data_IF_725360395304
#
_entry.id   IF_725360395304
#
_cell.length_a   1.000
_cell.length_b   1.000
_cell.length_c   1.000
_cell.angle_alpha   90.00
_cell.angle_beta   90.00
_cell.angle_gamma   90.00
#
_symmetry.space_group_name_H-M   'P 1'
#
loop_
_entity.id
_entity.type
_entity.pdbx_description
1 polymer ?
#
# COMPACT_ATOMS: atom_id res chain seq x y z
N UNK A 1 -8.19 -20.27 5.50
CA UNK A 1 -8.02 -21.57 6.75
C UNK A 1 -9.26 -22.66 6.91
N UNK A 2 -10.36 -21.52 7.48
CA UNK A 2 -11.49 -22.12 7.55
C UNK A 2 -12.14 -22.95 6.42
N UNK A 3 -12.31 -21.83 5.31
CA UNK A 3 -12.77 -22.49 3.90
C UNK A 3 -12.05 -23.76 3.67
N UNK A 4 -11.23 -24.15 3.38
CA UNK A 4 -10.25 -25.33 3.35
C UNK A 4 -10.42 -26.29 3.93
N UNK A 5 -10.31 -26.47 5.53
CA UNK A 5 -11.18 -26.60 6.89
C UNK A 5 -12.51 -27.78 6.50
N UNK A 6 -13.24 -26.69 6.16
CA UNK A 6 -14.90 -26.99 6.11
C UNK A 6 -15.07 -27.65 4.90
N UNK A 7 -14.63 -27.33 3.60
CA UNK A 7 -15.10 -27.36 2.49
C UNK A 7 -14.34 -28.70 1.91
N UNK A 8 -13.18 -29.12 2.36
CA UNK A 8 -12.53 -30.56 2.32
C UNK A 8 -12.73 -31.60 2.95
N UNK A 9 -12.34 -32.54 2.30
CA UNK A 9 -12.45 -33.92 3.21
C UNK A 9 -11.14 -33.74 4.13
N UNK A 10 -10.87 -35.04 5.31
CA UNK A 10 -10.06 -34.59 5.94
C UNK A 10 -9.15 -35.00 5.80
N UNK A 11 -8.43 -35.48 4.88
CA UNK A 11 -7.08 -35.83 4.71
C UNK A 11 -6.81 -34.73 3.76
N UNK A 12 -7.43 -33.14 3.48
CA UNK A 12 -6.40 -32.10 2.73
C UNK A 12 -6.53 -31.05 3.83
N UNK A 13 -6.83 -31.84 5.00
CA UNK A 13 -6.69 -30.54 6.47
C UNK A 13 -5.34 -30.30 6.13
N UNK A 14 -4.38 -30.88 6.12
CA UNK A 14 -3.04 -30.24 6.14
C UNK A 14 -2.54 -28.96 5.50
N UNK A 15 -3.40 -28.94 4.22
CA UNK A 15 -3.30 -27.05 3.10
C UNK A 15 -4.26 -26.60 4.21
N UNK A 16 -4.78 -26.43 5.09
CA UNK A 16 -4.78 -25.26 5.93
C UNK A 16 -3.90 -24.82 6.97
N UNK A 17 -3.29 -26.04 7.33
CA UNK A 17 -2.12 -25.78 8.34
C UNK A 17 -0.80 -25.12 7.55
N UNK A 18 -0.58 -25.72 6.03
CA UNK A 18 0.51 -24.83 5.54
C UNK A 18 0.08 -23.52 4.70
N UNK A 19 -1.24 -23.11 4.73
CA UNK A 19 -1.89 -21.91 4.46
C UNK A 19 -1.68 -21.04 5.51
N UNK A 20 -2.38 -21.45 6.78
CA UNK A 20 -1.64 -20.49 7.84
C UNK A 20 -0.31 -20.35 8.20
N UNK A 21 0.51 -21.31 7.94
CA UNK A 21 1.77 -21.33 8.18
C UNK A 21 3.05 -20.19 7.04
N UNK A 22 2.16 -20.43 6.06
CA UNK A 22 2.70 -19.91 5.05
C UNK A 22 2.12 -17.73 5.49
N UNK A 23 1.04 -17.84 5.65
CA UNK A 23 0.08 -16.89 5.98
C UNK A 23 1.03 -16.13 7.55
N UNK A 24 1.50 -16.41 7.97
CA UNK A 24 2.47 -15.69 9.32
C UNK A 24 3.81 -15.62 8.40
N UNK A 25 4.26 -16.35 7.60
CA UNK A 25 5.53 -16.32 7.38
C UNK A 25 5.60 -14.83 6.16
N UNK A 26 4.34 -14.88 5.79
CA UNK A 26 4.41 -13.55 4.54
C UNK A 26 4.46 -12.01 5.01
N UNK A 27 3.75 -12.11 6.77
CA UNK A 27 4.28 -10.68 7.65
C UNK A 27 5.49 -10.15 7.35
N UNK A 28 6.30 -11.02 6.94
CA UNK A 28 8.01 -10.69 7.07
C UNK A 28 8.80 -10.17 5.88
N UNK A 29 8.02 -10.26 4.64
CA UNK A 29 8.13 -9.78 3.55
C UNK A 29 7.61 -9.07 2.43
N UNK A 30 5.87 -9.28 2.21
CA UNK A 30 5.13 -8.74 2.22
C UNK A 30 4.27 -7.27 2.95
N UNK A 31 4.34 -6.27 1.89
CA UNK A 31 3.56 -5.14 2.41
C UNK A 31 3.75 -4.53 3.12
N UNK A 32 4.59 -4.81 4.38
CA UNK A 32 4.73 -4.02 5.75
C UNK A 32 5.96 -3.40 5.45
N UNK A 33 6.91 -4.38 4.95
CA UNK A 33 7.99 -3.69 5.31
C UNK A 33 8.49 -2.39 4.62
N UNK A 34 7.57 -2.93 3.21
CA UNK A 34 7.52 -1.52 2.04
C UNK A 34 6.93 -0.25 2.76
N UNK A 35 5.84 -0.34 3.27
CA UNK A 35 4.73 0.87 4.30
C UNK A 35 5.61 1.14 4.77
N UNK A 36 6.07 0.28 5.70
CA UNK A 36 7.39 1.47 6.98
C UNK A 36 8.30 1.95 6.53
N UNK A 37 9.15 1.51 5.55
CA UNK A 37 9.92 2.11 4.68
C UNK A 37 9.27 3.53 3.81
N UNK A 38 8.23 3.65 3.61
CA UNK A 38 7.85 4.47 2.96
C UNK A 38 7.30 5.74 3.63
N UNK A 39 6.79 5.42 4.75
CA UNK A 39 6.49 6.19 6.35
C UNK A 39 7.51 6.90 6.70
N UNK A 40 8.95 6.20 7.07
CA UNK A 40 10.04 6.71 7.20
C UNK A 40 10.53 7.35 6.79
N UNK A 41 10.58 6.95 4.89
CA UNK A 41 10.93 8.02 4.04
C UNK A 41 10.19 9.50 4.01
N UNK A 42 8.98 9.28 3.67
CA UNK A 42 8.44 10.62 3.76
C UNK A 42 8.51 11.57 5.06
N UNK A 43 8.49 10.75 6.57
CA UNK A 43 8.75 11.63 7.59
C UNK A 43 10.32 12.49 7.63
N UNK A 44 11.31 11.31 7.31
CA UNK A 44 12.59 11.89 7.27
C UNK A 44 12.82 13.00 6.38
N UNK A 45 12.07 12.81 5.06
CA UNK A 45 11.99 13.76 3.73
C UNK A 45 11.15 15.23 4.44
N UNK A 46 10.28 14.70 5.05
CA UNK A 46 10.07 16.27 6.17
C UNK A 46 10.99 16.90 6.85
N UNK A 47 11.10 16.38 7.76
CA UNK A 47 12.29 16.74 8.85
C UNK A 47 13.34 17.14 8.29
N UNK A 48 14.08 16.54 7.20
CA UNK A 48 15.21 17.31 6.88
C UNK A 48 14.90 18.52 5.68
N UNK A 49 13.84 18.64 5.03
CA UNK A 49 13.43 19.82 4.38
C UNK A 49 12.87 20.92 5.63
N UNK A 50 12.70 20.60 6.58
CA UNK A 50 12.61 21.54 7.56
C UNK A 50 13.41 21.94 8.62
N UNK A 51 14.46 21.14 7.94
CA UNK A 51 16.11 21.29 9.11
C UNK A 51 15.62 21.24 10.43
N UNK A 52 15.02 20.20 10.96
CA UNK A 52 14.43 19.36 12.09
C UNK A 52 16.07 18.59 12.39
N UNK A 53 16.30 17.77 11.09
CA UNK A 53 17.59 17.17 11.65
C UNK A 53 18.29 17.37 10.31
N UNK A 54 19.84 16.75 10.56
CA UNK A 54 20.90 16.74 9.94
C UNK A 54 20.58 15.44 9.17
N UNK A 55 21.41 15.21 7.85
CA UNK A 55 21.37 13.53 7.31
C UNK A 55 22.05 12.62 8.22
N UNK A 56 23.04 13.29 8.87
CA UNK A 56 23.42 12.04 9.74
C UNK A 56 22.71 11.63 10.63
N UNK A 57 21.71 12.02 11.14
CA UNK A 57 21.06 11.60 12.25
C UNK A 57 19.34 10.99 11.90
N UNK A 58 19.74 10.64 10.11
CA UNK A 58 18.09 9.99 9.68
C UNK A 58 18.27 8.47 10.36
N UNK A 59 19.21 8.02 10.71
CA UNK A 59 19.53 6.81 11.03
C UNK A 59 19.19 6.83 12.32
N UNK A 60 18.93 7.49 13.54
CA UNK A 60 18.52 7.61 14.61
C UNK A 60 17.17 7.77 14.45
N UNK A 61 16.40 8.59 13.59
CA UNK A 61 15.23 8.85 13.47
C UNK A 61 14.17 8.33 12.65
N UNK A 62 14.96 7.07 11.41
CA UNK A 62 14.18 5.66 11.51
C UNK A 62 13.72 4.76 12.55
N UNK A 63 15.20 4.54 13.66
CA UNK A 63 14.84 3.62 14.48
C UNK A 63 13.35 4.45 15.34
N UNK A 64 13.58 5.73 15.77
CA UNK A 64 12.55 6.26 16.99
C UNK A 64 11.35 6.04 15.70
N UNK A 65 11.08 6.70 14.49
CA UNK A 65 9.64 6.28 13.67
C UNK A 65 9.55 5.26 13.46
N UNK A 66 10.25 3.91 13.65
CA UNK A 66 10.04 2.28 13.55
C UNK A 66 9.23 2.04 14.95
N UNK A 67 9.79 2.54 15.86
CA UNK A 67 9.43 2.06 17.33
C UNK A 67 8.11 2.59 17.79
N UNK A 68 7.93 4.18 17.02
CA UNK A 68 6.54 4.65 17.10
C UNK A 68 5.34 3.81 16.26
N UNK A 69 5.77 3.15 14.78
CA UNK A 69 4.90 2.71 14.33
C UNK A 69 4.50 1.49 14.91
N UNK A 70 5.79 0.78 15.29
CA UNK A 70 5.33 -0.18 15.77
C UNK A 70 4.56 -0.70 17.23
N UNK A 71 4.81 0.45 18.21
CA UNK A 71 3.67 0.17 19.35
C UNK A 71 2.26 0.60 18.77
N UNK A 72 1.83 1.80 17.87
CA UNK A 72 0.68 2.12 17.30
C UNK A 72 0.10 0.61 16.54
N UNK A 73 0.86 0.13 16.04
CA UNK A 73 0.20 -0.82 15.09
C UNK A 73 0.26 -2.30 16.11
N UNK A 74 0.74 -2.53 16.78
CA UNK A 74 0.26 -3.23 18.34
C UNK A 74 -0.46 -3.34 19.39
N UNK A 75 -0.88 -1.84 19.24
CA UNK A 75 -1.95 -1.32 20.41
C UNK A 75 -3.01 -1.65 19.48
N UNK A 76 -3.00 -1.57 17.81
CA UNK A 76 -4.37 -1.74 17.14
C UNK A 76 -4.60 -3.58 17.20
N UNK A 77 -3.55 -4.12 16.63
CA UNK A 77 -3.75 -5.21 16.45
C UNK A 77 -4.36 -6.21 17.72
N UNK A 78 -3.60 -5.78 19.20
CA UNK A 78 -4.11 -6.02 20.20
C UNK A 78 -5.89 -6.28 20.25
N UNK A 79 -6.35 -5.82 19.68
CA UNK A 79 -7.59 -5.38 20.13
C UNK A 79 -8.40 -6.07 18.53
N UNK A 80 -7.41 -7.46 17.98
CA UNK A 80 -8.17 -8.21 17.18
C UNK A 80 -8.57 -7.51 15.59
N UNK A 81 -9.15 -8.45 15.09
CA UNK A 81 -9.40 -8.05 13.43
C UNK A 81 -10.47 -7.04 13.39
N UNK A 82 -11.93 -7.35 14.40
CA UNK A 82 -12.63 -5.99 14.23
C UNK A 82 -12.21 -4.68 14.66
N UNK A 83 -11.17 -4.32 15.52
CA UNK A 83 -10.91 -2.75 15.67
C UNK A 83 -9.98 -2.50 14.69
N UNK A 84 -9.33 -3.13 14.18
CA UNK A 84 -8.55 -2.87 12.99
C UNK A 84 -9.03 -2.55 12.05
N UNK A 85 -10.34 -3.14 11.77
CA UNK A 85 -11.34 -2.99 10.32
C UNK A 85 -11.91 -1.04 11.41
N UNK A 86 -12.40 -1.10 12.68
CA UNK A 86 -12.99 0.08 13.19
C UNK A 86 -11.69 1.05 13.04
N UNK A 87 -10.72 0.83 13.38
CA UNK A 87 -9.65 1.63 13.16
C UNK A 87 -9.51 2.29 11.12
N UNK A 88 -9.83 1.10 10.45
CA UNK A 88 -9.24 1.71 9.13
C UNK A 88 -10.46 1.95 8.72
N UNK A 89 -12.06 1.89 9.31
CA UNK A 89 -12.84 2.71 8.24
C UNK A 89 -13.17 4.13 8.79
N UNK A 90 -12.56 4.30 9.88
CA UNK A 90 -12.47 6.35 10.52
C UNK A 90 -10.80 6.91 9.74
N UNK A 91 -9.83 5.96 9.94
CA UNK A 91 -8.27 6.12 9.45
C UNK A 91 -8.47 6.93 7.75
N UNK A 92 -9.10 5.95 6.99
CA UNK A 92 -8.88 6.22 5.82
C UNK A 92 -9.67 7.37 4.84
N UNK A 93 -10.80 7.79 5.00
CA UNK A 93 -11.71 8.47 4.71
C UNK A 93 -10.81 9.96 4.94
N UNK A 94 -10.51 9.80 6.27
CA UNK A 94 -9.85 10.71 6.80
C UNK A 94 -8.35 11.57 6.12
N UNK A 95 -7.47 10.31 5.83
CA UNK A 95 -6.60 10.21 4.69
C UNK A 95 -6.98 10.71 3.60
N UNK A 96 -7.83 9.89 2.88
CA UNK A 96 -8.15 10.54 1.60
C UNK A 96 -8.71 12.07 1.59
N UNK A 97 -9.27 12.24 2.56
CA UNK A 97 -9.72 14.49 2.48
C UNK A 97 -8.13 14.96 2.65
N UNK A 98 -7.50 14.65 3.61
CA UNK A 98 -6.65 14.99 3.38
C UNK A 98 -5.56 14.99 2.30
N UNK A 99 -5.58 14.09 1.71
CA UNK A 99 -4.68 13.76 0.49
C UNK A 99 -5.21 14.77 -0.58
N UNK A 100 -6.40 14.67 -0.87
CA UNK A 100 -7.10 15.13 -1.88
C UNK A 100 -7.11 16.82 -1.67
N UNK A 101 -7.09 17.00 -0.90
CA UNK A 101 -6.87 18.93 -0.12
C UNK A 101 -5.87 19.17 -0.31
N UNK A 102 -4.55 18.33 -0.09
CA UNK A 102 -3.16 18.72 -0.74
C UNK A 102 -2.90 18.84 -2.19
N UNK A 103 -3.41 17.59 -2.68
CA UNK A 103 -3.30 17.28 -4.05
C UNK A 103 -4.14 18.69 -4.73
N UNK A 104 -5.28 18.97 -4.52
CA UNK A 104 -6.05 20.32 -5.32
C UNK A 104 -5.36 21.40 -4.78
N UNK A 105 -4.26 21.89 -3.71
CA UNK A 105 -3.61 22.87 -3.17
C UNK A 105 -2.83 23.18 -4.15
N UNK A 106 -1.92 21.66 -4.39
CA UNK A 106 -0.64 21.70 -5.22
C UNK A 106 -1.08 22.77 -6.75
N UNK A 107 -2.39 21.41 -7.40
CA UNK A 107 -2.55 21.88 -8.61
C UNK A 107 -3.46 23.03 -8.71
N UNK A 108 -3.83 23.75 -7.59
CA UNK A 108 -4.60 25.29 -7.67
C UNK A 108 -2.98 26.29 -7.62
N UNK A 109 -1.99 26.04 -6.80
CA UNK A 109 -1.04 26.94 -7.00
C UNK A 109 -0.06 26.56 -8.20
N UNK A 110 -0.29 25.90 -9.00
CA UNK A 110 0.21 25.35 -10.16
C UNK A 110 -0.65 25.47 -11.34
N UNK A 111 -1.39 26.08 -11.39
CA UNK A 111 -2.27 26.33 -12.34
C UNK A 111 -2.00 26.52 -13.63
N UNK A 112 -1.38 27.72 -13.53
CA UNK A 112 -0.30 27.95 -15.37
C UNK A 112 0.36 27.03 -15.97
N UNK A 113 1.09 25.94 -15.02
CA UNK A 113 1.07 25.05 -15.75
C UNK A 113 0.40 23.65 -16.48
N UNK A 114 -0.44 23.53 -16.47
CA UNK A 114 -1.34 22.87 -16.38
C UNK A 114 -1.71 22.49 -17.68
N UNK A 115 -1.96 23.67 -18.98
CA UNK A 115 -1.43 23.17 -19.98
C UNK A 115 -0.10 22.78 -20.65
N UNK A 116 0.77 22.99 -19.88
CA UNK A 116 2.26 22.95 -20.83
C UNK A 116 2.30 21.04 -20.31
N UNK A 117 2.02 20.81 -19.12
CA UNK A 117 1.86 19.11 -18.31
C UNK A 117 1.05 18.46 -19.31
N UNK A 118 -0.16 18.72 -19.90
CA UNK A 118 -1.03 18.29 -20.55
C UNK A 118 -0.88 18.23 -22.14
N UNK A 119 0.27 18.99 -22.32
CA UNK A 119 0.69 19.24 -23.53
C UNK A 119 1.79 18.35 -23.61
N UNK A 120 2.59 18.43 -22.83
CA UNK A 120 3.91 17.27 -22.16
C UNK A 120 3.21 15.65 -22.24
N UNK A 121 2.00 15.49 -21.96
CA UNK A 121 1.93 14.07 -21.72
C UNK A 121 1.27 13.56 -23.48
N UNK A 122 0.43 14.42 -23.97
CA UNK A 122 -0.29 14.39 -25.24
C UNK A 122 0.90 13.96 -26.27
N UNK A 123 1.76 15.29 -25.90
CA UNK A 123 3.28 14.85 -27.21
C UNK A 123 3.77 13.48 -26.98
N UNK A 124 4.41 13.50 -25.36
CA UNK A 124 4.62 12.03 -24.96
C UNK A 124 3.54 10.93 -25.76
N UNK A 125 2.63 10.90 -25.69
CA UNK A 125 2.17 9.97 -26.47
C UNK A 125 2.07 9.77 -27.41
N UNK A 126 2.15 10.76 -28.35
CA UNK A 126 1.83 10.53 -29.85
C UNK A 126 3.35 10.75 -30.53
N UNK A 127 3.84 11.05 -30.25
CA UNK A 127 5.33 11.58 -30.98
C UNK A 127 6.49 10.49 -30.00
N UNK A 128 6.72 9.39 -29.94
CA UNK A 128 7.48 8.53 -29.41
C UNK A 128 8.99 8.55 -29.77
N UNK A 129 8.95 9.26 -30.98
CA UNK A 129 10.41 9.57 -31.53
C UNK A 129 11.63 10.25 -31.05
N UNK A 130 10.87 11.16 -30.15
CA UNK A 130 11.69 11.77 -29.25
C UNK A 130 12.41 11.22 -27.78
N UNK A 131 12.15 10.01 -27.66
CA UNK A 131 12.28 8.90 -26.55
C UNK A 131 13.29 8.01 -27.61
N UNK A 132 14.10 8.40 -28.49
CA UNK A 132 14.54 6.53 -29.42
C UNK A 132 15.54 5.70 -28.21
N UNK A 133 16.20 6.29 -27.55
CA UNK A 133 16.99 5.02 -26.86
C UNK A 133 16.15 3.98 -25.54
N UNK A 134 15.11 4.91 -25.06
CA UNK A 134 13.97 4.56 -23.80
C UNK A 134 12.98 3.82 -23.94
N UNK A 135 12.43 4.05 -25.57
CA UNK A 135 10.95 3.74 -25.52
C UNK A 135 10.09 2.68 -24.94
N UNK A 136 11.14 1.42 -25.93
CA UNK A 136 11.00 0.04 -25.33
C UNK A 136 11.11 -0.55 -23.65
N UNK A 137 12.01 0.18 -23.39
CA UNK A 137 12.79 0.16 -21.87
C UNK A 137 11.72 0.96 -21.11
N UNK A 138 11.12 1.69 -21.09
CA UNK A 138 10.57 2.91 -20.52
C UNK A 138 8.91 2.18 -20.33
N UNK A 139 8.14 1.90 -21.75
CA UNK A 139 7.07 1.20 -21.58
C UNK A 139 7.23 -0.30 -21.23
N UNK A 140 7.49 -1.24 -20.78
CA UNK A 140 8.17 -2.58 -20.29
C UNK A 140 8.45 -2.20 -18.80
N UNK A 141 8.81 -1.28 -17.70
CA UNK A 141 9.22 -0.93 -16.98
C UNK A 141 8.37 -0.46 -16.24
N UNK A 142 7.44 0.84 -17.57
CA UNK A 142 5.36 1.72 -16.72
C UNK A 142 4.85 0.07 -17.02
N UNK A 143 4.91 -1.01 -17.70
CA UNK A 143 3.84 -1.91 -17.86
C UNK A 143 4.05 -2.81 -16.95
N UNK A 144 5.30 -3.16 -16.21
CA UNK A 144 5.74 -3.83 -15.40
C UNK A 144 5.75 -3.36 -13.52
N UNK A 145 5.86 -2.21 -13.33
CA UNK A 145 5.35 -1.56 -12.28
C UNK A 145 4.08 -0.68 -12.25
N UNK A 146 3.26 -0.96 -13.26
CA UNK A 146 1.77 -0.41 -13.49
C UNK A 146 1.01 -1.80 -12.95
N UNK A 147 1.38 -3.23 -13.85
CA UNK A 147 1.13 -4.56 -13.43
C UNK A 147 1.15 -4.94 -12.10
N UNK A 148 2.08 -4.62 -11.64
CA UNK A 148 2.48 -4.68 -10.11
C UNK A 148 1.74 -4.12 -8.90
N UNK A 149 1.67 -2.77 -9.49
CA UNK A 149 0.97 -1.80 -8.55
C UNK A 149 -0.83 -2.33 -8.13
N UNK A 150 -0.98 -2.75 -9.57
CA UNK A 150 -2.51 -3.33 -9.73
C UNK A 150 -2.48 -4.64 -9.26
N UNK A 151 -1.40 -5.62 -9.18
CA UNK A 151 -1.50 -6.92 -8.38
C UNK A 151 -1.80 -6.52 -6.82
N UNK A 152 -1.08 -5.70 -6.33
CA UNK A 152 -0.32 -5.32 -5.00
C UNK A 152 -1.96 -5.06 -4.52
N UNK A 153 -2.93 -3.85 -5.02
CA UNK A 153 -3.38 -3.48 -4.66
C UNK A 153 -4.83 -4.31 -4.63
N UNK A 154 -4.96 -5.11 -5.44
CA UNK A 154 -5.57 -6.08 -5.34
C UNK A 154 -5.77 -7.61 -4.78
N UNK A 155 -4.58 -7.52 -4.22
CA UNK A 155 -4.14 -8.62 -3.47
C UNK A 155 -3.93 -10.08 -4.22
N UNK A 156 -4.00 -9.48 -5.24
CA UNK A 156 -4.30 -10.91 -6.22
C UNK A 156 -3.31 -12.32 -6.22
N UNK A 157 -3.42 -13.09 -5.61
CA UNK A 157 -2.28 -14.64 -5.69
C UNK A 157 -2.19 -14.43 -4.65
N UNK A 158 -2.23 -13.79 -3.61
CA UNK A 158 -1.87 -13.70 -2.34
C UNK A 158 -3.16 -14.75 -0.71
N UNK A 159 -4.56 -14.72 -1.64
CA UNK A 159 -5.42 -15.20 -0.95
C UNK A 159 -5.72 -15.04 0.51
N UNK A 160 -4.92 -13.56 1.16
CA UNK A 160 -5.10 -12.62 2.11
C UNK A 160 -6.50 -11.95 2.28
N UNK A 161 -7.39 -11.75 1.18
CA UNK A 161 -8.72 -11.07 1.22
C UNK A 161 -9.58 -11.88 1.82
N UNK A 162 -9.57 -12.93 1.84
CA UNK A 162 -10.71 -13.94 2.22
C UNK A 162 -10.53 -13.49 3.74
N UNK A 163 -9.44 -13.09 4.66
CA UNK A 163 -9.18 -13.04 5.86
C UNK A 163 -9.89 -11.35 6.50
N UNK A 164 -9.78 -10.89 5.49
CA UNK A 164 -10.27 -8.97 5.65
C UNK A 164 -12.13 -9.63 5.32
N UNK A 165 -12.48 -9.97 4.13
CA UNK A 165 -13.90 -10.46 4.05
C UNK A 165 -14.59 -11.28 5.51
N UNK A 166 -13.82 -11.97 6.18
CA UNK A 166 -14.49 -12.80 7.46
C UNK A 166 -15.03 -11.94 8.46
N UNK A 167 -14.76 -10.80 7.94
CA UNK A 167 -15.26 -9.77 9.40
C UNK A 167 -16.32 -8.81 8.77
N UNK A 168 -16.71 -9.46 7.77
CA UNK A 168 -18.25 -8.96 7.08
C UNK A 168 -19.50 -9.77 7.84
N UNK A 169 -20.42 -8.81 8.37
CA UNK A 169 -21.64 -8.82 9.36
C UNK A 169 -22.54 -8.97 8.05
N UNK A 170 -22.66 -10.44 6.99
CA UNK A 170 -23.64 -10.21 6.05
C UNK A 170 -24.27 -11.85 6.41
N UNK A 171 -25.76 -11.64 6.16
CA UNK A 171 -26.41 -12.96 5.88
C UNK A 171 -26.18 -13.79 4.83
N UNK A 172 -25.63 -13.39 3.97
CA UNK A 172 -25.65 -13.75 1.86
C UNK A 172 -24.17 -13.85 1.94
N UNK A 173 -23.20 -14.19 1.77
CA UNK A 173 -21.91 -14.76 1.23
C UNK A 173 -21.33 -13.73 -0.09
N UNK A 174 -22.60 -14.36 -1.17
CA UNK A 174 -22.18 -14.17 -2.28
C UNK A 174 -22.37 -12.20 -2.15
N UNK A 175 -23.02 -11.98 -1.25
CA UNK A 175 -23.46 -10.14 -1.82
C UNK A 175 -21.86 -9.67 -1.07
N UNK A 176 -21.11 -10.18 -0.35
CA UNK A 176 -19.98 -9.53 0.43
C UNK A 176 -19.22 -9.69 -0.68
#
# INVERSE_FOLDING_TARGET
MYYIKNGLNKNWHFLAVLFSAFGVLTVFGTGNATQVNTITTAINSALLNFHVISQSSVGTANLIIGIIVAILVALILLGGIKRIGQVAERLVPFMAFIYIFFALGVVVLNIDQLPAVFGSIINGAFHPASVTGGIVGSFFMSMKKGVARGIFSNEAGLGTGSIAHACADTKEPVKQ
#
